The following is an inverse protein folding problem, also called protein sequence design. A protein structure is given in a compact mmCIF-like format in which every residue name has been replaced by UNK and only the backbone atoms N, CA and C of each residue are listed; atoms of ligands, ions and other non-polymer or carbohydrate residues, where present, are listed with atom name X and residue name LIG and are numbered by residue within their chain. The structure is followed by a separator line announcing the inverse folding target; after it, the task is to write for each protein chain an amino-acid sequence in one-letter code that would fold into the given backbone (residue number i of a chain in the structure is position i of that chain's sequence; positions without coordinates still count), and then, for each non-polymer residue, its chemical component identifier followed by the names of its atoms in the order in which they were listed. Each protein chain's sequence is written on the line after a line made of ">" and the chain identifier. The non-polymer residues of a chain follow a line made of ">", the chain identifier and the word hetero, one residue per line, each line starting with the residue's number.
data_IF_886606066196
#
_entry.id   IF_886606066196
#
_cell.length_a   1.000
_cell.length_b   1.000
_cell.length_c   1.000
_cell.angle_alpha   90.00
_cell.angle_beta   90.00
_cell.angle_gamma   90.00
#
_symmetry.space_group_name_H-M   'P 1'
#
loop_
_entity.id
_entity.type
_entity.pdbx_description
1 polymer ?
#
# COMPACT_ATOMS: atom_id res chain seq x y z
N UNK A 1 19.01 5.82 21.28
CA UNK A 1 17.45 6.20 20.89
C UNK A 1 17.29 5.86 19.69
N UNK A 2 16.82 4.44 19.19
CA UNK A 2 16.28 4.00 17.83
C UNK A 2 15.00 4.65 17.73
N UNK A 3 15.45 5.73 16.52
CA UNK A 3 14.49 6.22 15.88
C UNK A 3 13.60 5.67 14.51
N UNK A 4 13.16 4.58 15.31
CA UNK A 4 12.44 3.39 14.37
C UNK A 4 12.92 2.24 13.70
N UNK A 5 12.56 2.32 12.64
CA UNK A 5 12.44 0.81 11.94
C UNK A 5 13.90 1.51 11.12
N UNK A 6 14.12 2.46 10.37
CA UNK A 6 15.15 2.99 9.51
C UNK A 6 16.64 3.11 10.33
N UNK A 7 16.53 3.13 11.54
CA UNK A 7 18.06 3.05 12.24
C UNK A 7 17.65 1.46 12.33
N UNK A 8 16.74 1.23 12.84
CA UNK A 8 16.82 -0.57 13.31
C UNK A 8 17.65 -1.49 11.48
N UNK A 9 17.44 -0.52 10.54
CA UNK A 9 17.89 -1.19 9.22
C UNK A 9 19.19 -1.03 9.44
N UNK A 10 19.59 0.42 9.05
CA UNK A 10 20.46 0.78 9.34
C UNK A 10 21.66 0.15 10.09
N UNK A 11 21.36 0.05 11.40
CA UNK A 11 22.34 -1.14 12.03
C UNK A 11 22.30 -1.98 11.89
N UNK A 12 21.51 -3.28 10.88
CA UNK A 12 21.37 -4.09 10.87
C UNK A 12 22.54 -4.22 9.79
N UNK A 13 22.88 -3.46 8.91
CA UNK A 13 24.03 -3.36 7.57
C UNK A 13 25.20 -3.31 8.38
N UNK A 14 25.35 -2.56 9.11
CA UNK A 14 26.65 -2.35 10.37
C UNK A 14 27.00 -3.51 10.88
N UNK A 15 26.07 -3.96 11.61
CA UNK A 15 26.44 -5.68 12.51
C UNK A 15 26.73 -6.39 11.53
N UNK A 16 26.00 -6.94 10.45
CA UNK A 16 26.27 -7.65 9.32
C UNK A 16 27.75 -7.56 8.75
N UNK A 17 28.01 -5.95 8.90
CA UNK A 17 29.49 -5.76 8.00
C UNK A 17 29.20 -5.66 6.84
N UNK A 18 28.23 -5.26 5.75
CA UNK A 18 27.25 -5.36 4.86
C UNK A 18 27.57 -4.05 3.89
N UNK A 19 27.69 -3.90 2.72
CA UNK A 19 27.58 -2.87 2.05
C UNK A 19 26.10 -2.10 1.95
N UNK A 20 25.49 -0.65 2.12
CA UNK A 20 24.48 -0.41 2.05
C UNK A 20 24.43 -0.90 0.39
N UNK A 21 23.27 -1.27 0.16
CA UNK A 21 22.45 -1.51 -1.05
C UNK A 21 21.15 -0.75 -1.41
N UNK A 22 20.96 0.34 -2.03
CA UNK A 22 19.75 0.74 -2.73
C UNK A 22 19.29 0.21 -3.67
N UNK A 23 17.82 -0.44 -3.59
CA UNK A 23 16.89 -0.98 -4.30
C UNK A 23 17.30 0.47 -5.88
N UNK A 24 17.38 0.14 -6.75
CA UNK A 24 17.57 1.35 -8.25
C UNK A 24 16.21 1.52 -8.65
N UNK A 25 15.15 0.54 -8.66
CA UNK A 25 13.88 0.47 -8.85
C UNK A 25 12.78 1.16 -7.77
N UNK A 26 12.08 2.26 -8.85
CA UNK A 26 11.66 3.34 -8.30
C UNK A 26 10.28 2.07 -7.62
N UNK A 27 9.53 2.67 -6.79
CA UNK A 27 8.27 2.33 -6.12
C UNK A 27 6.91 2.78 -6.89
N UNK A 28 6.56 1.73 -7.66
CA UNK A 28 4.84 2.05 -8.06
C UNK A 28 3.75 2.30 -7.88
N UNK A 29 2.89 2.61 -7.93
CA UNK A 29 1.48 3.05 -7.63
C UNK A 29 0.76 1.87 -8.35
N UNK A 30 -0.01 1.38 -6.96
CA UNK A 30 -0.76 0.15 -7.68
C UNK A 30 -2.68 0.86 -7.43
N UNK A 31 -3.62 0.61 -8.06
CA UNK A 31 -4.75 1.07 -7.52
C UNK A 31 -5.83 0.97 -8.82
N UNK A 32 -6.70 1.49 -8.69
CA UNK A 32 -8.20 1.24 -9.68
C UNK A 32 -7.65 3.00 -10.88
N UNK A 33 -8.44 2.52 -11.91
CA UNK A 33 -8.86 3.92 -12.51
C UNK A 33 -10.36 3.96 -12.76
N UNK A 34 -10.83 5.33 -11.82
CA UNK A 34 -12.42 5.85 -12.06
C UNK A 34 -13.13 5.88 -13.50
N UNK A 35 -14.44 5.55 -13.20
CA UNK A 35 -15.07 5.87 -14.17
C UNK A 35 -15.24 6.59 -15.20
N UNK A 36 -14.36 8.06 -14.61
CA UNK A 36 -14.29 9.50 -14.91
C UNK A 36 -12.51 9.09 -15.92
N UNK A 37 -12.15 8.19 -15.80
CA UNK A 37 -10.58 8.25 -15.62
C UNK A 37 -9.02 8.24 -15.60
N UNK A 38 -9.68 8.41 -13.71
CA UNK A 38 -8.55 8.83 -12.87
C UNK A 38 -8.12 7.83 -12.22
N UNK A 39 -6.78 7.88 -12.00
CA UNK A 39 -6.57 6.79 -10.99
C UNK A 39 -6.62 7.28 -10.05
N UNK A 40 -6.37 5.78 -9.40
CA UNK A 40 -6.49 6.33 -7.81
C UNK A 40 -5.86 4.93 -7.22
N UNK A 41 -4.48 5.47 -6.67
CA UNK A 41 -3.23 4.56 -6.15
C UNK A 41 -3.82 4.47 -5.06
N UNK A 42 -3.67 3.38 -3.97
CA UNK A 42 -3.98 3.12 -2.84
C UNK A 42 -3.02 1.74 -2.12
N UNK A 43 -1.55 1.59 -3.09
CA UNK A 43 -0.77 0.30 -2.71
C UNK A 43 0.32 0.87 -3.57
N UNK A 44 1.61 0.68 -2.66
CA UNK A 44 2.59 1.21 -3.55
C UNK A 44 3.31 -0.68 -3.85
N UNK A 45 3.63 -0.58 -5.11
CA UNK A 45 4.31 -1.72 -5.16
C UNK A 45 6.57 -1.10 -5.04
N UNK A 46 6.83 -2.64 -4.67
CA UNK A 46 8.02 -2.08 -4.83
C UNK A 46 9.12 -3.47 -5.49
N UNK A 47 10.36 -3.21 -5.10
CA UNK A 47 10.86 -4.59 -6.34
C UNK A 47 11.86 -4.38 -5.31
N UNK A 48 12.39 -5.84 -5.92
CA UNK A 48 14.05 -6.26 -5.61
C UNK A 48 15.06 -5.69 -6.23
N UNK A 49 16.32 -6.61 -6.01
CA UNK A 49 17.40 -5.75 -6.20
C UNK A 49 17.23 -6.06 -7.94
N UNK A 50 16.65 -7.38 -8.33
CA UNK A 50 16.68 -7.90 -10.15
C UNK A 50 15.59 -7.14 -10.55
N UNK A 51 14.69 -6.34 -10.04
CA UNK A 51 13.86 -5.76 -10.52
C UNK A 51 12.31 -6.42 -10.54
N UNK A 52 12.17 -7.46 -9.78
CA UNK A 52 10.84 -8.30 -10.06
C UNK A 52 9.84 -8.00 -8.68
N UNK A 53 8.83 -7.98 -8.44
CA UNK A 53 7.78 -7.29 -7.55
C UNK A 53 8.42 -8.36 -6.33
N UNK A 54 8.75 -7.42 -5.27
CA UNK A 54 8.69 -7.70 -3.97
C UNK A 54 7.71 -7.73 -2.38
N UNK A 55 7.24 -6.80 -3.17
CA UNK A 55 6.22 -6.18 -1.65
C UNK A 55 5.18 -5.07 -2.60
N UNK A 56 4.05 -5.28 -1.89
CA UNK A 56 2.91 -4.95 -2.36
C UNK A 56 2.43 -4.29 -0.59
N UNK A 57 2.48 -2.88 -0.23
CA UNK A 57 2.15 -2.68 0.82
C UNK A 57 0.97 -1.53 0.29
N UNK A 58 -0.20 -2.00 1.17
CA UNK A 58 -1.51 -0.58 1.28
C UNK A 58 -1.16 0.11 2.14
N UNK A 59 -1.03 1.49 1.72
CA UNK A 59 -0.68 2.19 2.51
C UNK A 59 -1.87 3.35 2.85
N UNK A 60 -2.45 3.53 1.72
CA UNK A 60 -3.66 4.32 1.39
C UNK A 60 -5.32 3.73 1.44
N UNK A 61 -5.75 2.54 1.94
CA UNK A 61 -6.60 2.04 2.25
C UNK A 61 -5.93 0.38 2.42
N UNK A 62 -6.34 0.65 3.83
CA UNK A 62 -6.06 -0.59 4.63
C UNK A 62 -6.78 -1.42 4.96
N UNK A 63 -6.34 -2.83 4.90
CA UNK A 63 -7.20 -3.93 4.74
C UNK A 63 -8.55 -3.80 6.10
N UNK A 64 -8.44 -3.54 7.08
CA UNK A 64 -9.30 -3.37 8.20
C UNK A 64 -10.85 -2.73 7.54
N UNK A 65 -10.59 -1.75 6.62
CA UNK A 65 -11.78 -1.29 6.11
C UNK A 65 -12.82 -1.29 5.35
N UNK A 66 -11.59 -2.46 4.44
CA UNK A 66 -12.04 -2.94 2.86
C UNK A 66 -13.15 -4.05 3.19
N UNK A 67 -13.81 -4.45 2.10
CA UNK A 67 -15.13 -4.94 1.98
C UNK A 67 -14.38 -6.77 1.39
N UNK A 68 -14.90 -7.56 2.03
CA UNK A 68 -14.73 -8.68 1.74
C UNK A 68 -13.86 -9.40 0.05
N UNK A 69 -14.53 -9.00 -0.78
CA UNK A 69 -14.68 -9.24 -1.92
C UNK A 69 -13.91 -7.87 -2.94
N UNK A 70 -13.48 -6.81 -1.93
CA UNK A 70 -12.91 -5.82 -2.47
C UNK A 70 -11.67 -5.82 -3.61
N UNK A 71 -11.69 -5.56 -4.66
CA UNK A 71 -10.45 -5.76 -5.59
C UNK A 71 -10.20 -3.88 -5.87
N UNK A 72 -8.95 -3.93 -5.37
CA UNK A 72 -8.43 -2.27 -5.77
C UNK A 72 -6.71 -2.56 -6.76
N UNK A 73 -6.65 -3.67 -6.76
CA UNK A 73 -5.43 -3.89 -7.54
C UNK A 73 -5.74 -4.16 -8.99
N UNK A 74 -6.02 -3.29 -9.68
CA UNK A 74 -6.39 -3.19 -11.09
C UNK A 74 -5.13 -2.88 -12.11
N UNK A 75 -4.72 -1.79 -11.66
CA UNK A 75 -3.87 -0.98 -12.25
C UNK A 75 -2.49 -0.51 -11.76
N UNK A 76 -1.59 -1.23 -12.10
CA UNK A 76 -0.06 -0.25 -11.79
C UNK A 76 0.40 0.90 -12.81
N UNK A 77 0.41 2.07 -11.80
CA UNK A 77 1.09 3.14 -12.68
C UNK A 77 2.38 3.45 -12.66
N UNK A 78 3.54 3.94 -13.47
CA UNK A 78 5.09 3.78 -13.70
C UNK A 78 5.72 4.76 -13.79
N UNK A 79 6.45 5.01 -13.44
CA UNK A 79 7.05 6.27 -14.14
C UNK A 79 8.16 5.91 -15.35
N UNK A 80 8.36 5.68 -16.33
CA UNK A 80 8.53 5.46 -17.93
C UNK A 80 10.32 5.83 -17.56
N UNK A 81 11.15 4.56 -18.06
CA UNK A 81 12.49 4.66 -17.54
C UNK A 81 13.38 5.82 -18.08
N UNK A 82 13.00 6.49 -19.01
CA UNK A 82 13.59 7.64 -19.51
C UNK A 82 12.75 8.76 -19.11
N UNK A 83 11.63 9.17 -18.20
CA UNK A 83 11.12 10.23 -17.49
C UNK A 83 11.46 11.07 -17.04
N UNK A 84 10.98 12.45 -18.14
CA UNK A 84 11.77 13.49 -17.87
C UNK A 84 10.62 14.05 -16.90
N UNK A 85 9.94 14.40 -16.87
CA UNK A 85 8.77 14.39 -15.77
C UNK A 85 8.19 14.07 -14.76
N UNK A 86 8.83 13.77 -13.83
CA UNK A 86 8.34 12.89 -12.83
C UNK A 86 7.56 13.66 -11.52
N UNK A 87 6.33 13.69 -11.52
CA UNK A 87 5.42 14.00 -10.17
C UNK A 87 4.63 13.14 -9.46
N UNK A 88 4.74 12.71 -8.18
CA UNK A 88 3.76 12.17 -7.08
C UNK A 88 3.08 13.07 -6.39
N UNK A 89 1.63 12.93 -6.57
CA UNK A 89 0.43 13.97 -6.09
C UNK A 89 -0.31 12.81 -5.55
N UNK A 90 -0.82 13.42 -4.46
CA UNK A 90 -1.95 12.91 -3.24
C UNK A 90 -3.76 13.70 -4.32
N UNK A 91 -4.51 12.68 -4.51
CA UNK A 91 -5.89 12.56 -5.21
C UNK A 91 -6.78 12.66 -3.76
N UNK A 92 -8.05 12.80 -3.95
CA UNK A 92 -9.03 12.56 -3.05
C UNK A 92 -9.87 12.37 -4.22
N UNK A 93 -10.57 10.80 -3.64
CA UNK A 93 -11.73 10.50 -4.77
C UNK A 93 -12.69 11.24 -4.34
N UNK A 94 -14.22 10.57 -4.85
CA UNK A 94 -15.50 11.45 -4.58
C UNK A 94 -15.74 11.16 -3.03
N UNK A 95 -15.29 9.91 -2.27
CA UNK A 95 -15.77 9.26 -0.98
C UNK A 95 -14.42 10.36 0.09
N UNK A 96 -14.00 10.96 -0.51
CA UNK A 96 -13.02 11.88 0.36
C UNK A 96 -11.72 10.92 0.64
N UNK A 97 -11.56 9.40 0.11
CA UNK A 97 -10.17 8.71 0.36
C UNK A 97 -9.27 9.19 -0.28
N UNK A 98 -7.88 9.58 0.26
CA UNK A 98 -6.59 9.81 -0.49
C UNK A 98 -5.99 8.72 -0.86
N UNK A 99 -5.79 8.86 -1.61
CA UNK A 99 -4.78 8.15 -3.05
C UNK A 99 -3.47 8.93 -3.54
N UNK A 100 -2.52 7.60 -4.30
CA UNK A 100 -1.60 8.15 -4.38
C UNK A 100 -1.48 8.27 -6.13
N UNK A 101 -1.31 9.38 -7.00
CA UNK A 101 -1.23 9.33 -8.28
C UNK A 101 0.39 9.96 -8.82
N UNK A 102 0.68 9.14 -10.23
CA UNK A 102 1.99 9.44 -10.56
C UNK A 102 1.48 10.72 -11.76
N UNK A 103 2.15 11.87 -12.40
CA UNK A 103 1.71 12.82 -13.41
C UNK A 103 3.25 12.85 -14.01
N UNK A 104 3.30 12.51 -15.01
CA UNK A 104 4.13 13.02 -15.98
C UNK A 104 3.94 11.74 -17.12
N UNK A 105 5.66 11.07 -17.03
CA UNK A 105 5.67 10.76 -18.07
C UNK A 105 5.22 8.91 -17.74
N UNK A 106 4.49 8.35 -17.69
CA UNK A 106 3.87 7.47 -17.16
C UNK A 106 3.64 6.43 -17.97
N UNK A 107 3.34 5.23 -17.25
CA UNK A 107 3.27 4.09 -17.89
C UNK A 107 1.99 3.39 -17.20
N UNK A 108 1.00 2.42 -17.85
CA UNK A 108 0.06 1.31 -17.15
C UNK A 108 -0.23 0.71 -17.52
N UNK A 109 0.07 -0.50 -16.84
CA UNK A 109 0.06 -2.04 -16.88
C UNK A 109 -1.28 -2.58 -16.07
N UNK A 110 -2.09 -3.48 -16.75
CA UNK A 110 -2.74 -4.57 -16.00
C UNK A 110 -1.88 -5.66 -14.75
N UNK A 111 -2.53 -5.58 -13.53
CA UNK A 111 -2.29 -6.18 -12.46
C UNK A 111 -2.20 -7.41 -12.39
N UNK A 112 -3.79 -7.68 -12.85
CA UNK A 112 -3.93 -9.24 -12.64
C UNK A 112 -3.13 -9.85 -14.25
N UNK A 113 -2.79 -9.48 -15.65
CA UNK A 113 -2.14 -9.81 -16.43
C UNK A 113 -0.58 -10.05 -16.03
N UNK A 114 0.01 -9.32 -15.17
CA UNK A 114 1.23 -9.57 -14.61
C UNK A 114 1.61 -10.55 -13.51
N UNK A 115 0.54 -10.24 -12.63
CA UNK A 115 1.21 -10.75 -11.06
C UNK A 115 0.08 -11.78 -10.82
N UNK A 116 -1.29 -12.06 -11.65
CA UNK A 116 -2.40 -12.91 -10.77
C UNK A 116 -3.22 -12.54 -10.43
N UNK A 117 -3.72 -13.68 -9.39
CA UNK A 117 -4.83 -13.71 -8.66
C UNK A 117 -4.35 -13.22 -7.10
N UNK A 118 -3.45 -12.55 -6.83
CA UNK A 118 -2.72 -12.32 -5.49
C UNK A 118 -3.96 -11.85 -4.36
N UNK A 119 -4.67 -10.44 -5.08
CA UNK A 119 -5.50 -10.07 -4.08
C UNK A 119 -6.68 -10.93 -4.05
N UNK A 120 -7.35 -11.26 -4.64
CA UNK A 120 -7.92 -12.67 -4.39
C UNK A 120 -7.96 -13.43 -3.21
N UNK A 121 -6.22 -14.16 -2.98
CA UNK A 121 -5.72 -14.44 -2.10
C UNK A 121 -5.62 -14.17 -1.13
N UNK A 122 -5.55 -12.83 -1.19
CA UNK A 122 -5.35 -12.09 0.42
C UNK A 122 -6.65 -12.11 0.87
N UNK A 123 -7.97 -11.82 0.32
CA UNK A 123 -8.96 -11.74 0.53
C UNK A 123 -9.66 -12.89 0.80
N UNK A 124 -9.13 -14.33 0.94
CA UNK A 124 -9.37 -15.01 1.34
C UNK A 124 -8.97 -15.40 2.73
N UNK A 125 -7.99 -15.00 2.65
CA UNK A 125 -7.03 -15.14 4.13
C UNK A 125 -7.96 -13.80 5.40
N UNK A 126 -7.64 -12.56 4.66
CA UNK A 126 -8.58 -11.81 5.11
C UNK A 126 -10.74 -12.71 5.78
N UNK A 127 -10.60 -13.24 4.86
CA UNK A 127 -11.95 -13.37 5.09
C UNK A 127 -12.11 -14.59 6.62
N UNK A 128 -11.28 -15.29 6.23
CA UNK A 128 -10.83 -16.02 7.57
C UNK A 128 -10.47 -15.61 8.90
N UNK A 129 -9.32 -14.57 8.66
CA UNK A 129 -9.62 -13.91 10.07
C UNK A 129 -10.32 -13.30 10.67
N UNK A 130 -11.16 -12.72 9.56
CA UNK A 130 -12.30 -11.52 10.07
C UNK A 130 -13.61 -12.74 10.46
N UNK A 131 -13.92 -13.80 10.14
CA UNK A 131 -14.51 -15.14 10.77
C UNK A 131 -13.51 -15.21 12.35
N UNK A 132 -12.92 -14.76 12.95
CA UNK A 132 -12.22 -15.28 14.37
C UNK A 132 -12.54 -14.10 14.94
N UNK A 133 -13.18 -15.06 16.11
CA UNK A 133 -13.88 -14.41 17.56
C UNK A 133 -12.57 -13.49 18.04
N UNK A 134 -11.63 -13.92 18.16
CA UNK A 134 -10.08 -13.00 18.48
C UNK A 134 -10.02 -11.68 17.46
N UNK A 135 -10.62 -11.72 16.35
CA UNK A 135 -10.54 -10.53 15.61
C UNK A 135 -11.70 -9.60 15.93
N UNK A 136 -12.87 -10.00 16.21
CA UNK A 136 -14.22 -9.17 16.41
C UNK A 136 -13.52 -8.62 17.90
N UNK A 137 -13.56 -9.28 18.95
CA UNK A 137 -12.90 -8.86 20.24
C UNK A 137 -12.02 -8.20 20.26
N UNK A 138 -10.51 -7.74 18.82
CA UNK A 138 -9.49 -7.41 18.62
C UNK A 138 -10.07 -5.23 18.02
N UNK A 139 -11.19 -5.67 16.88
CA UNK A 139 -11.44 -4.69 16.99
C UNK A 139 -13.12 -3.72 17.58
N UNK A 140 -13.49 -4.58 18.35
CA UNK A 140 -14.10 -4.19 19.54
C UNK A 140 -13.24 -3.04 20.64
N UNK A 141 -12.26 -4.04 20.97
CA UNK A 141 -11.64 -3.21 22.01
C UNK A 141 -10.75 -2.01 21.67
N UNK A 142 -10.29 -2.23 20.39
CA UNK A 142 -9.69 -0.70 19.18
C UNK A 142 -10.69 0.26 19.44
N UNK A 143 -11.96 0.31 19.05
CA UNK A 143 -12.50 1.02 19.17
C UNK A 143 -13.24 1.76 20.71
N UNK A 144 -12.81 0.91 21.24
CA UNK A 144 -13.50 1.26 22.57
C UNK A 144 -12.42 2.05 23.40
N UNK A 145 -11.12 1.43 22.81
CA UNK A 145 -9.95 2.37 23.48
C UNK A 145 -9.62 3.70 22.76
N UNK A 146 -10.12 4.18 21.47
CA UNK A 146 -9.83 5.20 20.82
C UNK A 146 -10.78 6.16 21.33
N UNK A 147 -12.54 5.35 21.60
CA UNK A 147 -13.30 6.17 22.61
C UNK A 147 -13.34 6.45 23.63
N UNK A 148 -12.53 5.77 24.43
CA UNK A 148 -12.78 6.31 26.01
C UNK A 148 -12.48 7.53 26.47
N UNK A 149 -12.09 8.28 25.98
CA UNK A 149 -11.97 9.96 26.41
C UNK A 149 -12.30 10.91 25.27
N UNK A 150 -13.32 10.42 24.20
CA UNK A 150 -13.83 11.49 23.35
C UNK A 150 -14.76 12.01 23.85
N UNK A 151 -15.93 11.77 25.40
CA UNK A 151 -16.79 11.60 25.59
C UNK A 151 -16.53 12.49 26.88
N UNK A 152 -15.43 12.97 27.54
CA UNK A 152 -14.98 13.36 28.57
C UNK A 152 -14.60 14.91 27.95
N UNK A 153 -14.67 15.40 26.80
CA UNK A 153 -14.82 17.11 26.30
C UNK A 153 -15.92 17.70 26.16
N UNK A 154 -16.48 18.13 27.21
CA UNK A 154 -18.00 18.58 26.70
C UNK A 154 -17.98 19.08 27.99
#
# INVERSE_FOLDING_TARGET
>A
MILGDKDTFRFAWIALKIDFYMVEYYPDSCGIISDNGDFYGNTIVQYNSDGELFFLHKNLLKWDITHDNEITWQKIKSFTHDAQIQQTIFVKNDTGLISLDFVGDVELMDFRDNYGTIEDICNTHLRYLRNLPEFYHFLLFSHFAERRYLNERN
#
